data_IF_753808138516
#
_entry.id   IF_753808138516
#
_cell.length_a   1.000
_cell.length_b   1.000
_cell.length_c   1.000
_cell.angle_alpha   90.00
_cell.angle_beta   90.00
_cell.angle_gamma   90.00
#
_symmetry.space_group_name_H-M   'P 1'
#
loop_
_entity.id
_entity.type
_entity.pdbx_description
1 polymer ?
#
# COMPACT_ATOMS: atom_id res chain seq x y z
N UNK A 1 -8.07 29.29 22.01
CA UNK A 1 -7.08 28.79 21.37
C UNK A 1 -6.24 29.38 20.46
N UNK A 2 -5.00 29.42 20.39
CA UNK A 2 -3.79 30.59 19.71
C UNK A 2 -2.56 29.69 19.54
N UNK A 3 -2.27 29.64 18.09
CA UNK A 3 -1.06 28.77 18.04
C UNK A 3 -0.01 29.33 16.51
N UNK A 4 1.16 29.38 16.66
CA UNK A 4 1.87 29.71 15.23
C UNK A 4 2.71 28.52 15.12
N UNK A 5 2.46 28.17 13.85
CA UNK A 5 2.91 26.82 13.43
C UNK A 5 3.86 27.16 11.79
N UNK A 6 5.07 25.83 11.74
CA UNK A 6 5.78 26.35 10.26
C UNK A 6 4.51 26.05 9.07
N UNK A 7 4.69 26.70 7.71
CA UNK A 7 3.81 26.23 6.96
C UNK A 7 3.61 25.16 6.33
N UNK A 8 4.57 24.67 5.99
CA UNK A 8 5.11 23.15 5.49
C UNK A 8 5.24 22.14 6.06
N UNK A 9 5.27 22.20 7.69
CA UNK A 9 5.09 21.31 8.88
C UNK A 9 3.69 21.27 8.73
N UNK A 10 2.75 22.09 8.79
CA UNK A 10 1.19 22.27 8.95
C UNK A 10 0.52 21.58 7.69
N UNK A 11 1.14 21.84 6.32
CA UNK A 11 0.88 21.44 5.35
C UNK A 11 1.32 19.65 4.97
N UNK A 12 1.61 19.91 5.61
CA UNK A 12 2.39 17.75 5.46
C UNK A 12 0.98 16.90 6.44
N UNK A 13 1.37 17.76 7.90
CA UNK A 13 0.61 17.03 8.78
C UNK A 13 -1.10 16.68 8.46
N UNK A 14 -1.85 17.93 7.84
CA UNK A 14 -3.14 18.26 7.46
C UNK A 14 -3.02 17.04 6.18
N UNK A 15 -2.43 17.19 5.17
CA UNK A 15 -2.46 16.10 4.26
C UNK A 15 -2.21 14.87 4.36
N UNK A 16 -1.58 14.63 5.71
CA UNK A 16 -1.64 12.93 6.17
C UNK A 16 -2.97 12.76 6.80
N UNK A 17 -3.27 13.77 7.91
CA UNK A 17 -4.62 13.17 8.27
C UNK A 17 -5.84 13.39 7.29
N UNK A 18 -5.77 14.05 6.11
CA UNK A 18 -6.61 13.83 5.15
C UNK A 18 -6.97 12.90 4.23
N UNK A 19 -5.65 11.83 4.67
CA UNK A 19 -6.20 10.80 3.74
C UNK A 19 -7.12 9.96 4.34
N UNK A 20 -7.17 9.78 5.69
CA UNK A 20 -8.42 8.88 6.54
C UNK A 20 -9.28 9.64 6.77
N UNK A 21 -9.94 10.90 5.85
CA UNK A 21 -11.02 11.02 5.83
C UNK A 21 -12.27 10.19 4.96
N UNK A 22 -13.28 10.20 5.52
CA UNK A 22 -14.00 9.28 4.20
C UNK A 22 -14.79 10.29 3.48
N UNK A 23 -14.68 9.32 2.21
CA UNK A 23 -15.23 9.99 0.75
C UNK A 23 -16.68 10.59 0.77
N UNK A 24 -17.38 9.37 1.82
CA UNK A 24 -18.72 10.13 2.26
C UNK A 24 -19.15 9.65 3.61
N UNK A 25 -19.03 10.91 4.42
CA UNK A 25 -19.24 10.81 5.98
C UNK A 25 -20.79 10.15 6.09
N UNK A 26 -20.43 9.05 6.91
CA UNK A 26 -21.97 8.65 7.93
C UNK A 26 -23.00 9.92 8.58
N UNK A 27 -21.71 10.57 9.94
CA UNK A 27 -21.87 11.64 10.33
C UNK A 27 -21.18 12.85 9.55
N UNK A 28 -21.68 14.18 9.72
CA UNK A 28 -21.16 15.30 9.63
C UNK A 28 -19.39 15.71 10.36
N UNK A 29 -19.60 15.45 11.08
CA UNK A 29 -18.19 15.72 11.82
C UNK A 29 -16.96 14.56 11.71
N UNK A 30 -17.02 13.88 10.63
CA UNK A 30 -16.60 12.63 10.30
C UNK A 30 -15.70 13.15 8.86
N UNK A 31 -16.39 14.18 8.35
CA UNK A 31 -15.34 15.13 7.48
C UNK A 31 -14.41 16.15 8.24
N UNK A 32 -14.45 16.23 9.37
CA UNK A 32 -13.91 17.31 10.20
C UNK A 32 -11.91 16.35 10.59
N UNK A 33 -11.06 17.34 10.28
CA UNK A 33 -9.83 17.31 11.27
C UNK A 33 -9.88 17.99 12.70
N UNK A 34 -9.61 17.04 13.30
CA UNK A 34 -9.35 17.72 14.78
C UNK A 34 -8.03 18.40 15.27
N UNK A 35 -8.12 19.14 16.01
CA UNK A 35 -6.70 19.85 16.07
C UNK A 35 -6.86 20.59 18.01
N UNK A 36 -5.51 19.57 18.01
CA UNK A 36 -5.67 19.66 20.14
C UNK A 36 -4.20 20.52 19.78
N UNK A 37 -4.59 21.58 20.41
CA UNK A 37 -3.10 22.53 21.16
C UNK A 37 -2.66 22.20 21.51
N UNK A 38 -1.35 21.73 22.62
CA UNK A 38 -0.98 21.86 24.07
C UNK A 38 0.52 21.98 23.91
N UNK A 39 1.05 21.57 24.09
CA UNK A 39 2.62 21.62 24.49
C UNK A 39 3.39 21.36 22.87
N UNK A 40 2.25 20.56 21.90
CA UNK A 40 2.99 20.43 20.63
C UNK A 40 1.12 20.45 19.93
N UNK A 41 1.17 20.85 18.50
CA UNK A 41 -0.07 20.59 18.21
C UNK A 41 -0.46 18.74 17.13
N UNK A 42 -1.28 18.23 17.98
CA UNK A 42 -1.90 17.26 17.22
C UNK A 42 -3.25 17.55 16.39
N UNK A 43 -2.81 17.01 15.24
CA UNK A 43 -3.66 16.98 13.92
C UNK A 43 -4.38 15.80 13.94
N UNK A 44 -5.25 15.32 13.81
CA UNK A 44 -5.98 14.12 13.95
C UNK A 44 -7.17 14.07 12.95
N UNK A 45 -7.42 12.61 11.95
CA UNK A 45 -8.98 12.12 11.83
C UNK A 45 -9.41 10.85 11.89
N UNK A 46 -10.25 10.23 11.93
CA UNK A 46 -10.72 9.38 12.15
C UNK A 46 -12.52 8.86 11.70
N UNK A 47 -12.74 7.42 11.24
CA UNK A 47 -13.97 7.45 10.48
C UNK A 47 -14.20 5.77 10.92
N UNK A 48 -14.10 5.64 11.60
CA UNK A 48 -14.37 4.26 12.84
C UNK A 48 -13.58 3.34 12.05
N UNK A 49 -13.16 3.32 10.91
CA UNK A 49 -12.12 2.19 10.42
C UNK A 49 -10.78 2.29 10.45
N UNK A 50 -10.43 3.81 10.04
CA UNK A 50 -9.16 4.41 9.98
C UNK A 50 -8.77 5.94 10.55
N UNK A 51 -8.13 5.41 11.95
CA UNK A 51 -7.47 6.62 12.34
C UNK A 51 -6.05 7.04 11.63
N UNK A 52 -5.69 8.46 11.67
CA UNK A 52 -4.40 9.10 11.24
C UNK A 52 -4.48 10.15 12.27
N UNK A 53 -3.12 10.54 12.74
CA UNK A 53 -2.54 11.44 14.01
C UNK A 53 -1.65 11.59 13.11
N UNK A 54 -1.13 13.10 13.32
CA UNK A 54 0.29 13.64 13.42
C UNK A 54 0.35 14.72 14.18
N UNK A 55 1.29 14.46 15.24
CA UNK A 55 2.13 15.22 15.86
C UNK A 55 3.32 16.57 15.23
N UNK A 56 3.20 17.80 15.87
CA UNK A 56 3.94 19.12 15.07
C UNK A 56 4.52 20.28 16.72
N UNK A 57 5.56 20.31 16.35
CA UNK A 57 6.41 21.74 17.10
C UNK A 57 5.63 22.53 17.06
N UNK A 58 4.72 23.31 17.88
CA UNK A 58 4.19 24.26 17.62
C UNK A 58 4.67 25.76 18.59
N UNK A 59 4.65 26.85 18.43
CA UNK A 59 4.51 28.07 19.68
C UNK A 59 3.07 27.89 19.89
N UNK A 60 2.76 27.56 21.47
CA UNK A 60 0.96 28.06 21.51
C UNK A 60 1.30 29.05 22.50
N UNK A 61 0.35 29.94 22.15
CA UNK A 61 -0.39 31.38 23.20
C UNK A 61 -1.14 31.04 24.23
N UNK A 62 -2.62 30.20 23.57
CA UNK A 62 -3.80 29.59 24.50
C UNK A 62 -3.64 28.21 23.91
N UNK A 63 -4.31 27.39 24.67
CA UNK A 63 -4.29 25.70 24.12
C UNK A 63 -5.58 25.99 24.47
N UNK A 64 -6.24 24.28 23.55
CA UNK A 64 -7.74 24.10 23.47
C UNK A 64 -7.70 23.05 22.13
N UNK A 65 -8.80 23.02 21.75
CA UNK A 65 -9.29 22.08 20.92
C UNK A 65 -10.03 22.83 19.27
N UNK A 66 -10.22 22.31 18.24
CA UNK A 66 -10.96 22.82 17.21
C UNK A 66 -11.39 21.28 16.18
N UNK A 67 -12.61 21.68 15.31
CA UNK A 67 -13.02 20.62 14.58
C UNK A 67 -12.86 21.50 13.25
N UNK A 68 -12.47 21.54 12.37
CA UNK A 68 -13.11 22.25 10.84
C UNK A 68 -13.04 21.22 9.88
N UNK A 69 -13.34 21.74 8.47
CA UNK A 69 -13.32 20.70 7.26
C UNK A 69 -12.31 20.02 6.63
N UNK A 70 -11.71 19.07 6.92
CA UNK A 70 -10.67 18.63 6.69
C UNK A 70 -10.20 18.55 5.27
N UNK A 71 -10.93 18.35 4.29
CA UNK A 71 -10.97 18.94 2.58
C UNK A 71 -10.39 20.21 2.24
N UNK A 72 -11.30 21.06 3.00
CA UNK A 72 -11.22 23.07 2.92
C UNK A 72 -9.63 22.80 3.47
N UNK A 73 -9.23 22.77 4.86
CA UNK A 73 -8.25 22.80 5.20
C UNK A 73 -7.12 22.24 4.79
N UNK A 74 -6.92 21.26 4.05
CA UNK A 74 -5.98 20.71 3.40
C UNK A 74 -5.60 21.34 1.95
N UNK A 75 -6.91 21.78 1.38
CA UNK A 75 -6.85 22.80 -0.06
C UNK A 75 -6.14 23.68 0.60
N UNK A 76 -6.32 24.79 1.17
CA UNK A 76 -5.75 26.08 2.50
C UNK A 76 -4.32 26.01 2.65
N UNK A 77 -3.88 24.81 3.55
CA UNK A 77 -2.88 25.02 3.98
C UNK A 77 -2.00 24.44 2.49
N UNK A 78 -2.44 23.97 1.70
CA UNK A 78 -1.49 23.54 0.26
C UNK A 78 -1.02 24.97 -0.55
N UNK A 79 -2.11 25.65 -0.77
CA UNK A 79 -2.13 27.48 -0.79
C UNK A 79 -1.65 28.24 -0.49
N UNK A 80 -1.03 28.31 0.72
CA UNK A 80 -0.62 29.11 1.42
C UNK A 80 0.77 29.60 1.20
N UNK A 81 1.71 30.65 1.09
CA UNK A 81 2.38 31.60 0.80
C UNK A 81 3.61 31.14 2.07
N UNK A 82 4.44 30.92 1.49
CA UNK A 82 5.49 30.16 2.92
C UNK A 82 6.24 31.49 3.93
N UNK A 83 5.26 31.46 4.65
CA UNK A 83 5.22 32.48 5.86
C UNK A 83 4.67 31.13 7.04
N UNK A 84 5.06 32.24 7.74
CA UNK A 84 4.74 31.63 9.54
C UNK A 84 2.98 31.16 9.72
N UNK A 85 2.38 30.01 9.67
CA UNK A 85 0.80 30.27 10.22
C UNK A 85 0.34 30.33 11.61
N UNK A 86 -0.44 31.55 11.74
CA UNK A 86 -1.19 31.63 13.02
C UNK A 86 -2.50 31.37 12.84
N UNK A 87 -2.93 30.43 13.48
CA UNK A 87 -4.30 30.33 13.87
C UNK A 87 -5.21 30.48 15.44
N UNK A 88 -6.05 30.96 15.24
CA UNK A 88 -7.24 31.13 16.49
C UNK A 88 -8.31 30.99 16.17
N UNK A 89 -8.80 30.71 17.40
CA UNK A 89 -10.34 30.37 17.60
C UNK A 89 -11.18 31.41 18.45
N UNK A 90 -12.00 31.88 17.37
CA UNK A 90 -13.08 33.41 17.76
C UNK A 90 -14.15 32.52 17.67
N UNK A 91 -14.86 32.39 18.95
CA UNK A 91 -16.54 31.98 19.13
C UNK A 91 -16.57 30.49 18.01
N UNK A 92 -17.29 30.47 17.11
CA UNK A 92 -17.43 29.21 16.09
C UNK A 92 -16.59 29.38 15.02
N UNK A 93 -15.80 30.14 14.95
CA UNK A 93 -14.95 30.38 13.81
C UNK A 93 -13.11 30.28 13.93
N UNK A 94 -12.67 29.31 13.14
CA UNK A 94 -11.35 29.38 13.52
C UNK A 94 -10.61 30.16 12.41
N UNK A 95 -9.77 31.06 12.40
CA UNK A 95 -9.02 32.35 11.55
C UNK A 95 -7.76 31.65 11.64
N UNK A 96 -7.50 31.63 10.14
CA UNK A 96 -6.44 31.29 10.09
C UNK A 96 -5.39 32.29 9.31
N UNK A 97 -4.26 32.64 9.39
CA UNK A 97 -3.47 33.79 9.28
C UNK A 97 -2.02 33.55 8.35
N UNK A 98 -1.68 33.94 6.95
CA UNK A 98 -0.37 33.25 6.68
C UNK A 98 0.07 34.88 5.80
N UNK A 99 1.02 35.45 6.22
CA UNK A 99 1.06 36.67 5.24
C UNK A 99 0.25 37.69 5.26
N UNK A 100 -0.34 38.06 4.13
CA UNK A 100 -1.59 38.97 3.64
C UNK A 100 -2.44 38.05 3.94
N UNK A 101 -2.42 36.45 3.68
CA UNK A 101 -3.73 36.04 3.66
C UNK A 101 -4.37 35.52 5.18
N UNK A 102 -5.84 35.93 4.68
CA UNK A 102 -6.59 35.09 6.23
C UNK A 102 -7.79 34.49 5.82
N UNK A 103 -7.76 34.04 6.16
CA UNK A 103 -8.79 32.57 5.88
C UNK A 103 -9.66 31.86 7.11
N UNK A 104 -11.11 32.28 6.97
CA UNK A 104 -12.09 31.84 8.43
C UNK A 104 -13.13 30.47 8.04
N UNK A 105 -12.68 29.78 8.73
CA UNK A 105 -13.96 28.47 8.90
C UNK A 105 -14.46 28.52 9.94
N UNK A 106 -15.46 27.78 9.39
CA UNK A 106 -16.61 27.41 10.69
C UNK A 106 -15.80 26.37 11.29
N UNK A 107 -16.33 26.17 12.83
CA UNK A 107 -15.62 24.98 13.44
C UNK A 107 -17.19 24.29 13.12
N UNK A 108 -16.73 22.90 14.06
CA UNK A 108 -17.85 21.86 13.99
C UNK A 108 -17.89 21.40 14.85
N UNK A 109 -18.86 20.74 16.13
CA UNK A 109 -19.04 20.89 17.30
C UNK A 109 -17.09 19.49 17.20
N UNK A 110 -17.04 19.68 18.70
CA UNK A 110 -15.86 18.43 18.84
C UNK A 110 -16.05 17.65 19.84
N UNK A 111 -17.21 17.82 20.88
CA UNK A 111 -18.10 16.70 21.31
C UNK A 111 -19.09 15.93 20.75
N UNK A 112 -19.01 15.79 19.40
CA UNK A 112 -19.28 15.10 18.72
C UNK A 112 -18.66 14.12 17.39
N UNK A 113 -17.46 14.16 18.28
CA UNK A 113 -16.02 14.25 17.01
C UNK A 113 -15.68 12.67 18.30
N UNK A 114 -15.84 11.46 17.45
CA UNK A 114 -15.15 10.20 17.94
C UNK A 114 -14.04 10.07 18.77
N UNK A 115 -13.81 9.72 19.92
CA UNK A 115 -12.41 8.97 20.37
C UNK A 115 -11.55 8.53 19.59
N UNK A 116 -10.33 8.65 19.36
CA UNK A 116 -9.37 7.96 18.79
C UNK A 116 -9.32 6.79 19.11
N UNK A 117 -8.99 5.37 18.52
CA UNK A 117 -8.54 4.03 18.99
C UNK A 117 -7.43 4.34 19.57
N UNK A 118 -6.69 3.69 20.85
CA UNK A 118 -5.37 3.68 21.45
C UNK A 118 -4.74 2.75 20.78
N UNK A 119 -3.58 3.21 20.14
CA UNK A 119 -2.70 2.31 19.50
C UNK A 119 -2.35 1.38 20.49
N UNK A 120 -2.57 -0.29 19.93
CA UNK A 120 -1.53 -1.50 20.36
C UNK A 120 -0.30 -1.03 20.93
N UNK A 121 0.02 -2.04 21.88
CA UNK A 121 1.66 -2.02 21.76
C UNK A 121 1.96 -2.34 20.84
N UNK A 122 3.44 -2.00 20.86
CA UNK A 122 4.36 -1.95 19.54
C UNK A 122 4.86 -3.71 19.49
N UNK A 123 4.63 -4.24 18.59
CA UNK A 123 5.10 -5.88 18.19
C UNK A 123 6.09 -5.84 17.92
N UNK A 124 6.97 -4.56 16.93
CA UNK A 124 8.44 -4.43 16.33
C UNK A 124 8.59 -3.07 15.44
N UNK A 125 9.62 -3.47 14.79
CA UNK A 125 10.24 -2.65 13.74
C UNK A 125 10.57 -3.08 12.31
N UNK A 126 10.26 -2.14 11.34
CA UNK A 126 11.14 -2.38 10.09
C UNK A 126 11.53 -1.21 9.75
N UNK A 127 12.53 -1.12 8.83
CA UNK A 127 13.00 -0.15 7.45
C UNK A 127 12.08 0.60 6.97
N UNK A 128 11.96 1.57 6.88
CA UNK A 128 10.65 2.49 5.65
C UNK A 128 11.26 2.13 5.13
N UNK A 129 12.21 2.05 3.75
CA UNK A 129 12.46 1.94 2.63
C UNK A 129 11.68 0.08 2.17
N UNK A 130 12.56 -0.96 3.53
CA UNK A 130 12.10 -2.10 3.36
C UNK A 130 10.15 -2.25 3.18
N UNK A 131 9.95 -1.68 4.22
CA UNK A 131 8.30 -1.78 4.91
C UNK A 131 7.71 -1.40 3.00
N UNK A 132 8.33 0.21 2.70
CA UNK A 132 7.66 0.47 1.72
C UNK A 132 7.65 -0.36 0.08
N UNK A 133 9.06 -0.85 0.14
CA UNK A 133 8.70 -1.43 -1.38
C UNK A 133 8.29 -2.67 -1.17
N UNK A 134 8.52 -3.75 0.17
CA UNK A 134 6.93 -4.62 0.73
C UNK A 134 5.92 -4.75 0.13
N UNK A 135 5.58 -3.60 0.61
CA UNK A 135 4.01 -3.27 0.50
C UNK A 135 3.38 -2.90 -1.01
N UNK A 136 4.36 -1.95 -1.82
CA UNK A 136 4.20 -1.86 -3.00
C UNK A 136 4.13 -3.06 -3.76
N UNK A 137 5.25 -3.69 -3.65
CA UNK A 137 5.45 -5.30 -4.33
C UNK A 137 4.05 -6.28 -4.20
N UNK A 138 3.48 -6.13 -3.00
CA UNK A 138 2.42 -6.90 -2.89
C UNK A 138 1.45 -6.39 -3.05
N UNK A 139 0.78 -4.93 -2.47
CA UNK A 139 -0.84 -4.54 -2.66
C UNK A 139 -1.24 -4.10 -4.16
N UNK A 140 -0.40 -4.25 -5.01
CA UNK A 140 -0.84 -4.36 -6.74
C UNK A 140 -1.44 -5.35 -7.02
N UNK A 141 -1.40 -7.21 -6.17
CA UNK A 141 -2.32 -8.29 -6.56
C UNK A 141 -3.43 -8.31 -5.73
N UNK A 142 -3.98 -7.38 -4.64
CA UNK A 142 -5.22 -7.40 -4.19
C UNK A 142 -6.17 -6.75 -4.82
N UNK A 143 -7.23 -7.92 -4.76
CA UNK A 143 -8.57 -7.53 -5.53
C UNK A 143 -8.96 -5.96 -5.24
N UNK A 144 -9.91 -5.46 -6.02
CA UNK A 144 -10.85 -4.45 -5.97
C UNK A 144 -11.96 -4.38 -5.92
N UNK A 145 -12.47 -5.47 -5.57
CA UNK A 145 -14.14 -5.80 -5.49
C UNK A 145 -14.46 -5.96 -4.16
N UNK A 146 -15.57 -4.89 -3.94
CA UNK A 146 -15.65 -5.27 -2.63
C UNK A 146 -16.24 -5.87 -1.60
N UNK A 147 -17.22 -6.79 -3.16
CA UNK A 147 -17.86 -8.33 -3.10
C UNK A 147 -17.26 -9.07 -1.97
N UNK A 148 -15.71 -8.94 -2.20
CA UNK A 148 -15.03 -10.28 -2.29
C UNK A 148 -13.83 -9.60 -0.94
N UNK A 149 -14.27 -9.50 -0.08
CA UNK A 149 -13.48 -8.30 1.14
C UNK A 149 -12.08 -8.92 1.32
N UNK A 150 -12.38 -10.11 1.63
CA UNK A 150 -10.73 -11.01 2.43
C UNK A 150 -10.05 -11.19 1.08
N UNK A 151 -10.43 -10.73 -0.37
CA UNK A 151 -9.59 -10.71 -1.59
C UNK A 151 -9.13 -8.90 -1.59
N UNK A 152 -9.38 -7.90 -1.22
CA UNK A 152 -9.21 -6.77 -1.04
C UNK A 152 -7.83 -5.98 0.02
N UNK A 153 -7.77 -7.21 1.00
CA UNK A 153 -6.46 -7.51 1.85
C UNK A 153 -5.36 -7.91 1.18
N UNK A 154 -4.22 -7.55 1.98
CA UNK A 154 -2.79 -8.00 2.24
C UNK A 154 -2.88 -8.87 3.30
N UNK A 155 -2.79 -10.44 3.67
CA UNK A 155 -2.62 -11.29 4.63
C UNK A 155 -0.85 -11.15 4.68
N UNK A 156 -0.81 -10.31 6.04
CA UNK A 156 0.41 -10.31 7.09
C UNK A 156 0.49 -11.66 7.88
N UNK A 157 1.30 -12.30 7.61
CA UNK A 157 2.02 -13.44 8.69
C UNK A 157 3.14 -13.01 9.30
N UNK A 158 3.44 -13.40 10.62
CA UNK A 158 5.05 -12.82 11.46
C UNK A 158 5.11 -14.25 11.94
N UNK A 159 6.38 -14.76 11.42
CA UNK A 159 7.09 -15.90 12.34
C UNK A 159 8.56 -14.99 13.08
N UNK A 160 8.34 -15.30 14.02
CA UNK A 160 9.63 -14.84 14.73
C UNK A 160 9.77 -13.04 14.05
N UNK A 161 11.12 -13.48 13.44
CA UNK A 161 12.10 -12.35 12.47
C UNK A 161 11.89 -12.45 11.12
N UNK A 162 10.94 -12.77 10.82
CA UNK A 162 10.35 -12.84 9.43
C UNK A 162 8.79 -12.52 9.36
N UNK A 163 8.47 -11.27 7.89
CA UNK A 163 7.00 -11.31 7.80
C UNK A 163 7.42 -11.87 6.64
N UNK A 164 6.01 -12.01 5.93
CA UNK A 164 5.60 -12.29 4.77
C UNK A 164 4.11 -11.70 4.70
N UNK A 165 4.00 -11.11 3.78
CA UNK A 165 2.76 -10.46 3.11
C UNK A 165 2.55 -11.09 1.95
N UNK A 166 1.04 -11.38 1.48
CA UNK A 166 0.90 -11.80 1.14
C UNK A 166 -0.89 -11.45 0.02
N UNK A 167 -1.04 -10.70 -1.52
CA UNK A 167 -2.14 -10.87 -1.67
C UNK A 167 -2.83 -11.53 -3.42
N UNK A 168 -4.16 -11.76 -3.06
CA UNK A 168 -4.41 -12.41 -4.16
C UNK A 168 -5.80 -11.39 -5.03
N UNK A 169 -6.09 -12.02 -6.20
CA UNK A 169 -7.23 -11.30 -6.66
C UNK A 169 -8.20 -12.82 -7.88
N UNK A 170 -7.54 -13.49 -7.38
CA UNK A 170 -7.57 -15.09 -8.06
C UNK A 170 -6.84 -15.36 -9.45
N UNK A 171 -6.55 -14.14 -9.83
CA UNK A 171 -5.73 -13.90 -11.08
C UNK A 171 -4.21 -14.23 -11.01
N UNK A 172 -4.08 -13.48 -10.43
CA UNK A 172 -2.48 -13.10 -9.58
C UNK A 172 -2.52 -13.12 -8.14
N UNK A 173 -0.98 -13.70 -7.81
CA UNK A 173 -0.88 -13.88 -6.25
C UNK A 173 0.92 -13.50 -5.96
N UNK A 174 0.47 -12.36 -5.18
CA UNK A 174 2.26 -11.72 -4.96
C UNK A 174 2.32 -12.18 -3.52
N UNK A 175 3.74 -12.63 -3.45
CA UNK A 175 3.87 -12.61 -2.27
C UNK A 175 5.19 -11.84 -1.99
N UNK A 176 5.83 -11.18 -0.72
CA UNK A 176 7.12 -10.86 -0.42
C UNK A 176 7.03 -11.61 0.99
N UNK A 177 8.53 -11.55 1.44
CA UNK A 177 9.23 -12.45 2.72
C UNK A 177 10.10 -11.14 3.19
N UNK A 178 10.41 -10.95 4.18
CA UNK A 178 11.28 -9.61 4.80
C UNK A 178 11.55 -9.79 6.08
N UNK A 179 12.74 -9.55 6.58
CA UNK A 179 13.31 -9.02 7.79
C UNK A 179 12.72 -8.26 8.51
N UNK A 180 12.44 -8.12 9.39
CA UNK A 180 12.38 -6.93 10.49
C UNK A 180 12.79 -7.31 12.07
N UNK A 181 12.51 -6.35 13.17
CA UNK A 181 13.38 -6.46 14.37
C UNK A 181 12.00 -6.40 15.41
N UNK A 182 11.42 -7.98 15.96
CA UNK A 182 10.32 -8.00 16.78
C UNK A 182 10.70 -7.77 17.93
N UNK A 183 9.76 -6.86 18.47
CA UNK A 183 9.98 -6.41 20.31
C UNK A 183 9.89 -8.15 21.36
N UNK A 184 9.77 -9.14 20.43
CA UNK A 184 9.76 -10.55 21.45
C UNK A 184 10.13 -11.48 20.09
N UNK A 185 11.13 -12.63 20.06
CA UNK A 185 11.52 -13.65 19.66
C UNK A 185 10.85 -14.86 19.42
N UNK A 186 9.86 -14.22 20.12
CA UNK A 186 8.27 -15.80 19.71
C UNK A 186 7.03 -15.26 19.46
N UNK A 187 6.98 -13.95 18.70
CA UNK A 187 6.00 -13.38 18.23
C UNK A 187 5.37 -14.28 16.84
N UNK A 188 4.58 -15.18 16.80
CA UNK A 188 3.49 -15.40 15.65
C UNK A 188 2.05 -15.09 15.68
N UNK A 189 1.67 -14.09 14.25
CA UNK A 189 0.77 -13.73 14.63
C UNK A 189 0.42 -13.75 12.90
N UNK A 190 -1.06 -13.27 12.95
CA UNK A 190 -1.37 -13.41 11.53
C UNK A 190 -2.72 -12.43 10.92
N UNK A 191 -2.57 -11.18 10.24
CA UNK A 191 -3.68 -10.71 10.41
C UNK A 191 -4.12 -10.70 8.88
N UNK A 192 -5.26 -9.77 8.52
CA UNK A 192 -5.79 -9.35 7.58
C UNK A 192 -5.76 -7.35 6.97
N UNK A 193 -5.12 -7.28 6.31
CA UNK A 193 -5.28 -5.60 6.48
C UNK A 193 -5.53 -5.05 5.19
N UNK A 194 -6.47 -4.34 4.94
CA UNK A 194 -7.07 -3.47 4.06
C UNK A 194 -5.79 -3.07 2.65
N UNK A 195 -5.78 -3.56 1.72
CA UNK A 195 -4.48 -3.37 0.67
C UNK A 195 -4.58 -2.04 0.26
N UNK A 196 -5.34 -1.04 0.73
CA UNK A 196 -5.35 0.30 0.14
C UNK A 196 -4.85 1.04 1.55
N UNK A 197 -5.21 0.96 2.62
CA UNK A 197 -4.84 1.35 3.77
C UNK A 197 -3.54 1.73 3.65
N UNK A 198 -3.49 -0.12 3.53
CA UNK A 198 -1.46 -0.85 4.37
C UNK A 198 -0.43 0.18 3.15
N UNK A 199 -1.25 0.25 1.57
CA UNK A 199 -0.45 1.17 0.86
C UNK A 199 -0.40 2.51 0.90
N UNK A 200 -1.45 3.16 1.41
CA UNK A 200 -1.00 4.74 1.37
C UNK A 200 -0.21 4.84 2.83
N UNK A 201 -0.05 4.29 3.79
CA UNK A 201 0.50 4.22 4.92
C UNK A 201 1.59 4.00 4.79
N UNK A 202 2.19 3.19 3.81
CA UNK A 202 3.46 2.64 3.82
C UNK A 202 3.94 3.81 2.28
N UNK A 203 3.56 4.33 1.85
CA UNK A 203 3.99 5.67 1.07
C UNK A 203 3.82 6.97 1.54
N UNK A 204 3.50 7.22 3.02
CA UNK A 204 3.33 8.56 3.46
C UNK A 204 4.22 7.95 4.84
N UNK A 205 4.56 7.15 5.52
CA UNK A 205 5.79 6.89 6.48
C UNK A 205 6.79 6.73 5.37
N UNK A 206 7.10 8.01 5.34
CA UNK A 206 8.44 8.23 4.35
C UNK A 206 9.61 8.77 5.14
N UNK A 207 9.44 9.16 6.10
CA UNK A 207 10.33 10.01 7.47
C UNK A 207 10.71 9.18 8.33
N UNK A 208 11.74 9.61 9.02
CA UNK A 208 12.38 8.45 9.68
C UNK A 208 13.00 6.79 9.02
N UNK A 209 13.93 6.55 10.15
CA UNK A 209 14.53 5.17 9.75
C UNK A 209 13.83 4.12 9.45
N UNK A 210 12.51 3.94 10.36
CA UNK A 210 11.93 2.81 10.94
C UNK A 210 10.58 3.23 10.88
N UNK A 211 9.71 2.16 10.94
CA UNK A 211 8.51 1.94 10.78
C UNK A 211 8.13 1.14 11.85
N UNK A 212 7.43 1.49 12.99
CA UNK A 212 6.87 0.80 14.03
C UNK A 212 5.83 0.77 13.40
N UNK A 213 5.10 -1.40 14.18
CA UNK A 213 4.33 -1.70 13.57
C UNK A 213 3.56 -2.42 15.18
N UNK A 214 2.22 -2.35 15.20
CA UNK A 214 1.46 -2.57 16.50
C UNK A 214 0.24 -3.25 16.49
N UNK A 215 -0.04 -4.52 16.31
CA UNK A 215 -0.91 -5.33 16.07
C UNK A 215 -1.37 -5.94 17.62
N UNK A 216 -2.77 -5.61 17.54
CA UNK A 216 -3.68 -6.02 18.49
C UNK A 216 -4.43 -7.00 17.86
N UNK A 217 -4.29 -7.94 18.62
CA UNK A 217 -5.55 -9.30 18.14
C UNK A 217 -6.75 -9.15 18.93
N UNK A 218 -7.84 -9.90 17.93
CA UNK A 218 -9.35 -10.09 18.64
C UNK A 218 -8.79 -10.84 20.11
N UNK A 219 -9.08 -10.15 21.41
CA UNK A 219 -9.29 -11.16 22.54
C UNK A 219 -7.98 -11.29 23.52
N UNK A 220 -6.85 -10.39 22.57
CA UNK A 220 -5.41 -9.85 23.27
C UNK A 220 -5.49 -8.60 23.64
N UNK A 221 -4.75 -7.89 24.97
CA UNK A 221 -4.52 -6.48 25.02
C UNK A 221 -4.12 -5.81 23.48
N UNK A 222 -4.36 -4.43 23.48
CA UNK A 222 -4.28 -3.77 22.44
C UNK A 222 -5.62 -3.90 20.85
N UNK A 223 -6.55 -4.89 21.39
CA UNK A 223 -7.74 -5.03 20.71
C UNK A 223 -8.46 -3.92 21.03
N UNK A 224 -9.18 -3.26 19.57
CA UNK A 224 -10.62 -2.43 20.18
C UNK A 224 -11.35 -2.73 21.44
N UNK A 225 -10.96 -2.38 22.35
CA UNK A 225 -11.93 -2.17 24.09
C UNK A 225 -13.13 -2.24 23.45
N UNK A 226 -13.81 -1.49 22.42
CA UNK A 226 -15.28 -1.48 22.43
C UNK A 226 -15.68 -2.44 21.77
N UNK A 227 -15.22 -2.84 20.63
CA UNK A 227 -15.98 -3.89 19.47
C UNK A 227 -15.18 -5.34 19.78
N UNK A 228 -13.91 -5.24 20.47
CA UNK A 228 -13.30 -6.55 21.06
C UNK A 228 -13.03 -7.46 19.04
N UNK A 229 -12.80 -6.05 18.36
CA UNK A 229 -12.28 -6.88 17.00
C UNK A 229 -10.87 -6.25 16.61
N UNK A 230 -9.63 -7.11 15.81
CA UNK A 230 -8.49 -6.85 15.39
C UNK A 230 -8.13 -5.07 14.96
N UNK A 231 -7.10 -5.00 15.64
CA UNK A 231 -6.65 -3.91 14.97
C UNK A 231 -4.90 -3.99 14.59
N UNK A 232 -4.59 -3.08 13.93
CA UNK A 232 -3.38 -2.78 13.36
C UNK A 232 -3.10 -1.31 13.85
N UNK A 233 -1.76 -1.12 14.12
CA UNK A 233 -1.26 0.45 14.28
C UNK A 233 0.06 0.66 13.23
N UNK A 234 0.25 1.74 12.47
CA UNK A 234 1.55 1.94 12.22
C UNK A 234 2.22 3.50 12.72
N UNK A 235 3.21 3.39 13.21
CA UNK A 235 4.13 5.00 13.87
C UNK A 235 5.20 5.00 13.22
N UNK A 236 5.53 6.30 12.27
CA UNK A 236 6.91 6.54 12.07
C UNK A 236 6.55 8.50 11.50
N UNK A 237 8.18 9.10 12.04
CA UNK A 237 8.31 10.01 11.82
C UNK A 237 6.95 10.97 12.28
N UNK A 238 6.71 10.63 13.78
CA UNK A 238 5.53 11.84 14.41
C UNK A 238 4.28 11.78 13.69
N UNK A 239 4.43 10.64 13.14
CA UNK A 239 2.57 9.97 12.36
C UNK A 239 2.59 9.18 12.60
N UNK A 240 1.23 8.85 12.98
CA UNK A 240 0.73 7.54 13.62
C UNK A 240 -0.55 7.18 12.92
N UNK A 241 -0.52 5.93 12.33
CA UNK A 241 -2.46 5.89 11.76
C UNK A 241 -2.47 4.01 12.52
N UNK A 242 -3.86 3.86 12.55
CA UNK A 242 -4.46 3.07 13.16
C UNK A 242 -5.57 2.28 11.84
N UNK A 243 -6.03 1.02 11.55
CA UNK A 243 -6.88 0.62 10.66
C UNK A 243 -7.59 -0.87 11.73
N UNK A 244 -8.90 -0.98 11.26
CA UNK A 244 -9.55 -2.14 11.87
C UNK A 244 -8.58 -3.42 10.68
N UNK A 245 -8.81 -4.99 11.43
CA UNK A 245 -8.54 -5.69 10.22
C UNK A 245 -9.36 -6.11 9.70
N UNK A 246 -9.45 -7.05 8.79
CA UNK A 246 -10.86 -7.75 7.72
C UNK A 246 -10.50 -9.20 8.27
N UNK A 247 -12.30 -9.30 8.48
CA UNK A 247 -12.34 -10.40 8.77
C UNK A 247 -12.58 -11.46 7.51
N UNK A 248 -12.11 -12.89 7.69
CA UNK A 248 -12.39 -13.97 6.89
C UNK A 248 -11.17 -15.08 6.78
N UNK A 249 -11.35 -16.19 6.35
CA UNK A 249 -9.92 -16.91 5.81
C UNK A 249 -9.63 -16.12 4.45
N UNK A 250 -8.52 -15.99 4.66
CA UNK A 250 -7.64 -15.70 3.64
C UNK A 250 -7.14 -17.41 2.63
N UNK A 251 -6.95 -17.28 1.37
CA UNK A 251 -6.55 -18.50 0.73
C UNK A 251 -5.42 -18.85 1.18
N UNK A 252 -4.62 -20.54 1.44
CA UNK A 252 -4.29 -20.92 1.26
C UNK A 252 -2.99 -21.03 0.41
N UNK A 253 -2.43 -19.59 -0.15
CA UNK A 253 -1.39 -19.33 -0.91
C UNK A 253 -0.59 -20.02 -1.62
N UNK A 254 0.17 -20.70 -0.40
CA UNK A 254 1.29 -21.24 -0.35
C UNK A 254 1.49 -22.45 -1.33
N UNK A 255 0.21 -23.05 -1.45
CA UNK A 255 -0.34 -24.24 -2.03
C UNK A 255 -0.45 -24.12 -3.65
N UNK A 256 -0.47 -22.75 -3.92
CA UNK A 256 -0.37 -22.60 -5.00
C UNK A 256 0.33 -21.89 -5.65
N UNK A 257 1.66 -21.83 -5.17
CA UNK A 257 3.12 -21.86 -5.90
C UNK A 257 4.53 -23.46 -6.13
N UNK A 258 3.95 -23.50 -7.03
CA UNK A 258 4.99 -24.68 -7.49
C UNK A 258 6.17 -24.77 -7.04
N UNK A 259 6.31 -25.88 -6.94
CA UNK A 259 7.70 -26.55 -5.82
C UNK A 259 8.50 -26.58 -7.32
N UNK A 260 8.27 -27.21 -8.38
CA UNK A 260 8.81 -27.77 -9.61
C UNK A 260 8.37 -26.81 -11.22
N UNK A 261 9.63 -26.74 -12.13
CA UNK A 261 9.10 -25.88 -13.13
C UNK A 261 9.81 -26.88 -14.27
N UNK A 262 9.27 -26.64 -15.41
CA UNK A 262 9.57 -27.74 -16.48
C UNK A 262 10.34 -26.59 -17.37
N UNK A 263 10.59 -25.49 -17.39
CA UNK A 263 11.01 -24.55 -18.31
C UNK A 263 10.83 -23.08 -17.35
N UNK A 264 12.38 -22.38 -17.83
CA UNK A 264 12.69 -21.01 -16.92
C UNK A 264 13.37 -20.32 -17.91
N UNK A 265 12.72 -18.92 -18.11
CA UNK A 265 12.95 -17.56 -19.19
C UNK A 265 13.63 -16.75 -18.15
N UNK A 266 15.24 -16.39 -18.52
CA UNK A 266 15.21 -15.14 -17.80
C UNK A 266 15.92 -14.16 -19.42
N UNK A 267 15.60 -12.74 -19.01
CA UNK A 267 15.33 -11.49 -19.66
C UNK A 267 15.97 -10.71 -18.64
N UNK A 268 16.16 -9.28 -19.70
CA UNK A 268 16.56 -7.96 -18.65
C UNK A 268 15.44 -7.30 -18.41
N UNK A 269 14.84 -6.96 -17.53
CA UNK A 269 13.67 -6.84 -16.57
C UNK A 269 13.26 -5.45 -17.14
N UNK A 270 14.44 -4.48 -17.55
CA UNK A 270 13.53 -3.00 -18.15
C UNK A 270 13.18 -3.36 -19.51
N UNK A 271 14.13 -4.22 -20.28
CA UNK A 271 13.81 -4.45 -22.04
C UNK A 271 12.45 -4.91 -22.19
N UNK A 272 12.66 -5.87 -21.01
CA UNK A 272 11.04 -7.03 -21.08
C UNK A 272 10.11 -6.45 -20.73
N UNK A 273 10.06 -5.43 -19.83
CA UNK A 273 9.32 -4.34 -19.34
C UNK A 273 8.48 -3.18 -20.18
N UNK A 274 9.37 -2.44 -21.04
CA UNK A 274 9.20 -1.60 -21.95
C UNK A 274 8.67 -2.15 -23.31
N UNK A 275 9.04 -3.88 -23.39
CA UNK A 275 8.24 -4.08 -25.10
C UNK A 275 6.46 -4.61 -24.59
N UNK A 276 6.64 -5.26 -23.43
CA UNK A 276 5.46 -5.63 -22.67
C UNK A 276 4.28 -4.37 -23.28
N UNK A 277 4.89 -3.44 -22.49
CA UNK A 277 4.28 -1.46 -22.87
C UNK A 277 4.26 -1.48 -23.78
N UNK A 278 5.10 -1.68 -25.08
CA UNK A 278 4.53 -1.52 -26.39
C UNK A 278 3.74 -1.92 -27.37
N UNK A 279 3.86 -4.15 -27.08
CA UNK A 279 3.16 -4.36 -27.30
C UNK A 279 1.87 -4.26 -27.03
N UNK A 280 1.60 -3.44 -25.79
CA UNK A 280 0.08 -3.82 -25.00
C UNK A 280 -0.20 -2.48 -25.76
N UNK A 281 -0.05 -1.63 -26.49
CA UNK A 281 -0.70 -0.63 -26.88
C UNK A 281 -2.05 -0.97 -27.96
N UNK A 282 -2.00 -2.11 -28.57
CA UNK A 282 -3.06 -2.25 -29.59
C UNK A 282 -3.82 -3.51 -29.35
N UNK A 283 -3.42 -3.99 -27.79
CA UNK A 283 -4.21 -4.82 -26.79
C UNK A 283 -5.46 -4.21 -26.30
N UNK A 284 -6.85 -5.13 -26.93
CA UNK A 284 -7.97 -4.46 -26.48
C UNK A 284 -7.93 -4.68 -25.14
N UNK A 285 -9.02 -4.10 -24.03
CA UNK A 285 -9.37 -4.51 -22.71
C UNK A 285 -9.69 -6.11 -22.17
N UNK A 286 -9.51 -7.08 -22.83
CA UNK A 286 -9.83 -8.47 -23.67
C UNK A 286 -8.90 -9.11 -24.02
N UNK A 287 -8.10 -8.49 -24.83
CA UNK A 287 -7.00 -9.07 -25.72
C UNK A 287 -5.93 -9.58 -25.01
N UNK A 288 -4.97 -10.51 -24.66
CA UNK A 288 -3.90 -10.82 -24.04
C UNK A 288 -2.98 -10.47 -24.83
N UNK A 289 -1.43 -10.10 -23.88
CA UNK A 289 -0.51 -10.23 -24.98
C UNK A 289 0.14 -11.81 -24.85
N UNK A 290 0.48 -12.68 -26.11
CA UNK A 290 0.58 -13.48 -26.15
C UNK A 290 2.35 -13.62 -25.90
N UNK A 291 3.27 -14.86 -25.47
CA UNK A 291 4.26 -14.92 -25.33
C UNK A 291 4.67 -16.33 -25.57
N UNK A 292 5.67 -16.30 -26.86
CA UNK A 292 6.20 -17.41 -27.40
C UNK A 292 7.92 -17.91 -27.41
N UNK A 293 7.75 -18.78 -25.94
CA UNK A 293 9.44 -18.55 -25.89
C UNK A 293 10.13 -20.05 -26.56
N UNK A 294 11.11 -19.62 -26.91
CA UNK A 294 12.13 -20.97 -27.65
C UNK A 294 13.92 -20.83 -27.45
N UNK A 295 14.79 -21.33 -27.47
CA UNK A 295 15.68 -21.50 -27.32
C UNK A 295 16.53 -19.91 -28.05
N UNK A 296 16.78 -19.26 -27.28
CA UNK A 296 17.75 -17.50 -27.49
C UNK A 296 16.10 -16.62 -27.40
N UNK A 297 15.21 -16.63 -27.46
CA UNK A 297 14.64 -15.70 -27.91
C UNK A 297 12.91 -15.72 -27.14
N UNK A 298 12.18 -14.68 -27.21
CA UNK A 298 11.14 -14.69 -27.25
C UNK A 298 10.05 -13.34 -27.65
N UNK A 299 9.11 -14.43 -28.19
CA UNK A 299 8.13 -13.42 -29.55
C UNK A 299 7.16 -13.23 -28.63
N UNK A 300 6.64 -11.68 -28.85
CA UNK A 300 5.28 -10.71 -28.02
C UNK A 300 4.89 -10.57 -28.87
N UNK A 301 3.54 -10.75 -29.01
CA UNK A 301 2.12 -10.33 -30.12
C UNK A 301 1.19 -10.14 -28.90
N UNK A 302 0.45 -9.03 -29.72
CA UNK A 302 -0.93 -8.55 -29.03
C UNK A 302 -1.72 -7.92 -30.17
N UNK A 303 -3.03 -7.96 -30.09
CA UNK A 303 -3.98 -7.45 -31.09
C UNK A 303 -4.81 -8.45 -32.27
N UNK A 304 -5.82 -8.44 -32.37
CA UNK A 304 -6.79 -9.69 -32.85
C UNK A 304 -6.70 -9.49 -34.79
N UNK A 305 -5.99 -8.55 -35.77
CA UNK A 305 -5.62 -8.51 -36.88
C UNK A 305 -6.58 -7.80 -37.82
N UNK A 306 -7.81 -6.88 -37.28
CA UNK A 306 -8.56 -6.11 -37.99
C UNK A 306 -8.44 -4.98 -37.85
N UNK A 307 -7.76 -4.12 -36.67
CA UNK A 307 -7.63 -2.82 -36.24
C UNK A 307 -5.99 -2.95 -35.85
N UNK A 308 -5.28 -3.28 -35.85
CA UNK A 308 -3.92 -3.32 -35.27
C UNK A 308 -3.56 -4.53 -34.93
N UNK A 309 -2.04 -4.50 -35.03
CA UNK A 309 -1.09 -5.91 -34.30
C UNK A 309 0.38 -5.39 -34.12
N UNK A 310 0.82 -6.12 -32.97
CA UNK A 310 2.31 -5.36 -32.92
C UNK A 310 2.97 -6.98 -32.51
N UNK A 311 4.11 -6.74 -32.73
CA UNK A 311 5.04 -8.17 -33.04
C UNK A 311 6.40 -7.94 -32.43
N UNK A 312 6.91 -8.43 -31.26
CA UNK A 312 8.25 -7.76 -30.90
C UNK A 312 9.09 -8.84 -30.63
N UNK A 313 10.45 -8.92 -30.67
CA UNK A 313 11.51 -10.19 -30.37
C UNK A 313 11.87 -9.32 -29.34
N UNK A 314 12.55 -10.29 -28.24
CA UNK A 314 13.65 -10.31 -27.85
C UNK A 314 14.81 -11.49 -27.58
N UNK A 315 15.64 -10.84 -27.03
CA UNK A 315 16.73 -12.08 -26.73
C UNK A 315 16.03 -12.14 -25.05
N UNK A 316 16.38 -13.77 -24.77
CA UNK A 316 16.34 -14.53 -23.92
C UNK A 316 16.92 -15.81 -23.25
N UNK A 317 17.28 -15.92 -22.43
CA UNK A 317 18.03 -17.44 -21.64
C UNK A 317 16.83 -18.30 -21.95
N UNK A 318 16.25 -19.31 -22.43
CA UNK A 318 15.16 -19.91 -22.19
C UNK A 318 16.32 -21.46 -22.09
N UNK A 319 15.63 -21.84 -20.54
CA UNK A 319 15.62 -23.37 -20.41
C UNK A 319 14.72 -24.19 -20.70
N UNK A 320 14.26 -25.50 -21.21
CA UNK A 320 12.78 -25.99 -21.60
C UNK A 320 12.82 -26.35 -22.85
N UNK A 321 11.67 -26.94 -22.69
CA UNK A 321 10.46 -27.14 -24.37
C UNK A 321 9.78 -25.90 -24.78
N UNK A 322 9.73 -25.67 -25.67
CA UNK A 322 8.97 -24.17 -26.53
C UNK A 322 7.99 -24.18 -25.79
N UNK A 323 7.29 -22.68 -25.53
CA UNK A 323 6.14 -23.07 -24.53
C UNK A 323 5.25 -21.43 -25.42
N UNK A 324 4.21 -21.50 -25.38
CA UNK A 324 3.38 -20.33 -25.95
C UNK A 324 2.34 -19.70 -25.09
N UNK A 325 2.22 -18.91 -24.35
CA UNK A 325 1.02 -18.90 -23.11
C UNK A 325 0.88 -17.21 -23.39
N UNK A 326 -0.42 -16.84 -22.45
CA UNK A 326 -0.89 -15.37 -23.09
C UNK A 326 -1.46 -15.39 -21.58
N UNK A 327 -1.10 -13.57 -21.23
CA UNK A 327 -1.09 -13.15 -20.05
C UNK A 327 -2.20 -11.65 -20.11
N UNK A 328 -3.08 -11.26 -19.08
CA UNK A 328 -3.39 -10.14 -18.95
C UNK A 328 -2.11 -8.95 -18.88
N UNK A 329 -2.09 -8.25 -19.77
CA UNK A 329 -0.97 -7.21 -20.40
C UNK A 329 -0.88 -6.45 -19.00
N UNK A 330 -2.00 -5.41 -18.67
CA UNK A 330 -1.82 -4.85 -16.74
C UNK A 330 -1.24 -6.12 -16.11
N UNK A 331 -1.89 -7.33 -15.62
CA UNK A 331 -1.21 -7.66 -14.84
C UNK A 331 0.00 -8.44 -14.79
N UNK A 332 0.49 -8.69 -15.95
CA UNK A 332 1.61 -8.84 -16.48
C UNK A 332 3.11 -7.31 -16.31
N UNK A 333 2.74 -6.45 -16.26
CA UNK A 333 3.19 -5.49 -16.39
C UNK A 333 3.25 -4.55 -14.62
N UNK A 334 2.10 -5.09 -14.07
CA UNK A 334 2.49 -5.05 -12.30
C UNK A 334 3.54 -5.88 -11.79
N UNK A 335 3.42 -7.21 -12.43
CA UNK A 335 4.44 -7.95 -11.84
C UNK A 335 5.82 -7.54 -11.74
N UNK A 336 5.62 -7.33 -13.65
CA UNK A 336 7.32 -6.94 -13.91
C UNK A 336 7.77 -5.60 -13.05
N UNK A 337 7.03 -4.18 -12.94
CA UNK A 337 7.52 -3.40 -12.54
C UNK A 337 7.59 -3.58 -10.95
N UNK A 338 7.28 -4.31 -10.53
CA UNK A 338 7.29 -4.96 -8.79
C UNK A 338 8.75 -5.55 -8.67
N UNK A 339 9.56 -6.19 -10.14
CA UNK A 339 10.63 -6.64 -9.65
C UNK A 339 11.87 -5.76 -9.36
N UNK A 340 12.69 -6.11 -8.46
CA UNK A 340 14.01 -5.07 -7.90
C UNK A 340 14.90 -6.03 -8.53
N UNK A 341 15.30 -6.37 -9.57
CA UNK A 341 16.36 -6.77 -10.25
C UNK A 341 16.68 -6.46 -12.06
N UNK A 342 18.04 -6.42 -12.30
CA UNK A 342 17.79 -6.02 -13.39
C UNK A 342 17.45 -7.60 -14.51
N UNK A 343 17.56 -8.33 -13.92
CA UNK A 343 16.90 -9.60 -14.53
C UNK A 343 15.82 -9.93 -13.90
N UNK A 344 14.83 -10.41 -14.56
CA UNK A 344 13.52 -11.14 -14.67
C UNK A 344 13.83 -12.76 -15.07
N UNK A 345 13.22 -13.73 -13.57
CA UNK A 345 13.08 -14.99 -14.06
C UNK A 345 11.51 -15.16 -14.19
N UNK A 346 11.08 -16.00 -15.32
CA UNK A 346 9.85 -16.43 -15.60
C UNK A 346 10.20 -18.25 -15.32
N UNK A 347 9.12 -18.96 -14.22
CA UNK A 347 8.96 -20.35 -14.02
C UNK A 347 8.17 -20.57 -14.78
N UNK A 348 8.04 -21.60 -15.40
CA UNK A 348 6.92 -22.58 -16.08
C UNK A 348 6.51 -24.01 -15.39
N UNK A 349 5.79 -24.13 -15.52
CA UNK A 349 5.27 -25.82 -15.16
C UNK A 349 4.08 -26.16 -16.77
N UNK A 350 3.41 -25.82 -17.29
CA UNK A 350 2.72 -26.27 -18.55
C UNK A 350 2.14 -24.91 -18.78
N UNK A 351 1.67 -24.52 -20.11
CA UNK A 351 0.90 -23.15 -20.95
C UNK A 351 -0.38 -23.42 -20.17
N UNK A 352 -0.94 -24.32 -19.59
CA UNK A 352 -2.44 -24.28 -18.83
C UNK A 352 -2.50 -23.62 -17.15
N UNK A 353 -1.22 -23.67 -16.91
CA UNK A 353 -0.50 -23.40 -15.58
C UNK A 353 -0.33 -21.99 -14.79
N UNK A 354 -0.35 -21.84 -14.02
CA UNK A 354 0.29 -20.16 -13.77
C UNK A 354 2.13 -20.40 -13.72
N UNK A 355 2.57 -19.16 -14.30
CA UNK A 355 3.80 -18.79 -13.57
C UNK A 355 4.13 -17.96 -12.64
N UNK A 356 5.62 -18.40 -12.53
CA UNK A 356 5.93 -17.73 -11.42
C UNK A 356 7.09 -16.10 -11.95
N UNK A 357 6.81 -15.59 -11.68
CA UNK A 357 7.96 -14.51 -11.94
C UNK A 357 8.84 -13.55 -10.77
N UNK A 358 10.29 -13.93 -11.03
CA UNK A 358 10.24 -13.40 -9.65
C UNK A 358 11.69 -12.26 -10.24
N UNK A 359 12.83 -11.67 -9.52
CA UNK A 359 14.02 -11.26 -9.61
C UNK A 359 15.36 -12.74 -9.87
N UNK A 360 16.43 -12.55 -10.51
CA UNK A 360 17.32 -13.31 -10.65
C UNK A 360 17.96 -13.00 -9.59
N UNK A 361 18.12 -13.70 -8.55
CA UNK A 361 19.01 -13.61 -7.26
C UNK A 361 20.57 -13.10 -7.31
N UNK A 362 20.95 -11.88 -6.90
CA UNK A 362 22.34 -12.00 -7.32
C UNK A 362 23.50 -13.25 -6.33
N UNK A 363 23.89 -13.28 -7.63
CA UNK A 363 25.48 -14.90 -7.76
C UNK A 363 24.32 -15.99 -7.65
N UNK A 364 25.33 -17.10 -7.27
CA UNK A 364 25.00 -18.29 -7.35
C UNK A 364 23.95 -18.84 -5.85
N UNK A 365 23.58 -17.98 -5.31
CA UNK A 365 22.67 -18.31 -3.69
C UNK A 365 21.32 -18.91 -4.23
N UNK A 366 20.92 -20.43 -4.18
CA UNK A 366 20.38 -20.59 -4.06
C UNK A 366 18.75 -20.65 -3.48
N UNK A 367 19.02 -19.48 -2.41
CA UNK A 367 17.81 -18.95 -1.66
C UNK A 367 16.89 -18.49 -2.52
N UNK A 368 15.55 -18.85 -2.03
CA UNK A 368 14.26 -18.60 -2.89
C UNK A 368 14.19 -17.23 -2.41
N UNK A 369 13.99 -16.98 -3.90
CA UNK A 369 13.82 -14.73 -4.32
C UNK A 369 12.42 -14.38 -2.78
N UNK A 370 12.97 -13.88 -2.48
CA UNK A 370 12.27 -12.51 -0.88
C UNK A 370 10.83 -12.29 -1.87
N UNK A 371 10.38 -12.29 -3.09
CA UNK A 371 9.38 -11.77 -4.11
C UNK A 371 9.19 -12.89 -4.93
N UNK A 372 8.13 -12.91 -4.90
CA UNK A 372 7.16 -13.80 -5.88
C UNK A 372 6.30 -13.86 -6.38
N UNK A 373 6.17 -13.65 -7.62
CA UNK A 373 4.64 -12.97 -8.36
C UNK A 373 4.26 -14.12 -9.56
N UNK A 374 3.03 -14.99 -9.09
CA UNK A 374 2.41 -16.03 -9.46
C UNK A 374 1.35 -15.34 -10.91
N UNK A 375 1.27 -15.62 -11.75
CA UNK A 375 -0.20 -14.95 -12.75
C UNK A 375 -0.50 -16.50 -13.25
N UNK A 376 -2.04 -16.33 -13.62
CA UNK A 376 -2.71 -17.16 -14.34
C UNK A 376 -2.58 -16.64 -15.66
N UNK A 377 -2.41 -17.90 -16.79
CA UNK A 377 -2.97 -17.65 -17.93
C UNK A 377 -4.46 -17.42 -18.37
N UNK A 378 -4.11 -16.56 -19.62
CA UNK A 378 -5.61 -16.31 -20.26
C UNK A 378 -5.31 -17.78 -21.40
N UNK A 379 -6.72 -18.87 -21.35
CA UNK A 379 -6.51 -19.43 -22.32
C UNK A 379 -7.00 -18.90 -23.63
N UNK A 380 -5.40 -19.59 -24.73
CA UNK A 380 -5.85 -19.34 -25.76
C UNK A 380 -7.02 -20.02 -26.24
N UNK A 381 -8.14 -19.54 -27.33
CA UNK A 381 -9.03 -20.52 -27.97
C UNK A 381 -8.44 -21.13 -28.89
N UNK A 382 -8.20 -22.05 -29.28
CA UNK A 382 -7.57 -23.30 -30.29
C UNK A 382 -8.24 -22.93 -31.59
#
# INVERSE_FOLDING_TARGET
MKFQVDRDILAEAVAWTARALPSRPSVPVLAGIRMEVGDALNVSSFDYEVSAEASLPVTTDEPGTLLVSGRLLAEITRSLPDRPVDMSLEGSKAVLTCGNATFTLLTMPTEDYPTLPEMPPSTGSVGTDIFAAAVAQVAVAAGRDDTLPVLTGVRVEIDGDTITLASTDRYRLAVRELRWNPSRPDVNAAALIPARTLADTARSLTSGAEVSIALGLPGQPGADSATGEGMIGFEGGGRRTTTRLLDGEFPKFRSLLPDEFNAVAELPTAAFTESVKRVSLVAERSTPVRLSFSEGQVVLEAGTGDEAQAVETLDASFDGDDIQIAFNPQYLLDGLTAIDSDTTRISFTIPAKPAVITGKPAGDDPAQPDYRYLLMPIRLAG
#
